data_IF_130452328754
#
_entry.id   IF_130452328754
#
_cell.length_a   1.000
_cell.length_b   1.000
_cell.length_c   1.000
_cell.angle_alpha   90.00
_cell.angle_beta   90.00
_cell.angle_gamma   90.00
#
_symmetry.space_group_name_H-M   'P 1'
#
loop_
_entity.id
_entity.type
_entity.pdbx_description
1 polymer ?
#
# COMPACT_ATOMS: atom_id res chain seq x y z
N UNK A 1 -61.90 -11.87 -8.39
CA UNK A 1 -61.19 -10.82 -8.61
C UNK A 1 -59.92 -11.08 -7.02
N UNK A 2 -58.78 -12.17 -7.21
CA UNK A 2 -57.93 -12.22 -6.28
C UNK A 2 -56.77 -12.94 -7.10
N UNK A 3 -55.81 -12.27 -7.80
CA UNK A 3 -54.70 -12.63 -8.60
C UNK A 3 -54.13 -11.20 -8.78
N UNK A 4 -54.19 -10.44 -8.52
CA UNK A 4 -53.14 -9.30 -8.44
C UNK A 4 -51.78 -8.97 -7.21
N UNK A 5 -52.37 -8.92 -6.44
CA UNK A 5 -51.79 -8.54 -5.16
C UNK A 5 -50.38 -9.68 -4.83
N UNK A 6 -50.42 -11.16 -5.25
CA UNK A 6 -48.80 -12.04 -5.11
C UNK A 6 -48.24 -11.47 -5.60
N UNK A 7 -48.16 -10.95 -7.36
CA UNK A 7 -46.53 -10.00 -8.10
C UNK A 7 -46.18 -9.33 -7.72
N UNK A 8 -46.97 -7.80 -7.32
CA UNK A 8 -46.31 -6.28 -6.69
C UNK A 8 -44.97 -6.79 -5.61
N UNK A 9 -46.05 -7.99 -4.57
CA UNK A 9 -44.56 -7.87 -3.63
C UNK A 9 -43.52 -8.96 -4.07
N UNK A 10 -43.78 -10.07 -5.09
CA UNK A 10 -42.22 -10.71 -5.88
C UNK A 10 -41.06 -9.56 -6.75
N UNK A 11 -41.99 -8.49 -6.85
CA UNK A 11 -41.25 -7.74 -8.15
C UNK A 11 -40.58 -6.82 -6.89
N UNK A 12 -41.58 -5.77 -6.14
CA UNK A 12 -41.00 -5.56 -4.90
C UNK A 12 -39.78 -5.61 -4.14
N UNK A 13 -39.69 -7.56 -3.65
CA UNK A 13 -38.92 -8.34 -3.27
C UNK A 13 -37.10 -8.23 -4.23
N UNK A 14 -37.45 -7.94 -5.40
CA UNK A 14 -36.59 -8.34 -6.15
C UNK A 14 -35.81 -7.27 -6.66
N UNK A 15 -36.70 -6.58 -6.27
CA UNK A 15 -35.59 -4.32 -6.26
C UNK A 15 -34.41 -4.07 -5.42
N UNK A 16 -35.10 -4.87 -3.93
CA UNK A 16 -34.25 -4.76 -2.76
C UNK A 16 -33.42 -5.56 -2.64
N UNK A 17 -32.67 -6.48 -3.78
CA UNK A 17 -31.58 -7.31 -4.22
C UNK A 17 -30.29 -6.81 -5.00
N UNK A 18 -30.61 -5.08 -5.62
CA UNK A 18 -29.66 -4.88 -6.37
C UNK A 18 -29.14 -3.62 -5.78
N UNK A 19 -29.58 -3.43 -4.29
CA UNK A 19 -28.70 -2.36 -3.95
C UNK A 19 -27.17 -2.98 -3.20
N UNK A 20 -26.38 -3.47 -3.97
CA UNK A 20 -24.84 -3.64 -3.50
C UNK A 20 -24.39 -2.99 -3.16
N UNK A 21 -23.81 -2.85 -1.91
CA UNK A 21 -23.17 -1.58 -0.96
C UNK A 21 -22.43 -1.29 -1.56
N UNK A 22 -21.87 0.08 -2.37
CA UNK A 22 -20.99 0.33 -3.12
C UNK A 22 -19.87 0.94 -1.78
N UNK A 23 -19.58 0.24 -0.19
CA UNK A 23 -19.20 0.56 0.71
C UNK A 23 -17.55 0.63 -0.28
N UNK A 24 -17.08 2.04 -0.77
CA UNK A 24 -16.08 2.60 -0.92
C UNK A 24 -14.77 1.70 0.05
N UNK A 25 -14.12 0.85 0.09
CA UNK A 25 -13.51 0.30 0.86
C UNK A 25 -12.54 1.19 1.92
N UNK A 26 -12.45 1.02 3.21
CA UNK A 26 -11.48 1.71 3.70
C UNK A 26 -10.22 1.14 4.18
N UNK A 27 -9.13 1.24 3.11
CA UNK A 27 -7.89 0.89 3.38
C UNK A 27 -7.07 0.92 4.87
N UNK A 28 -6.78 0.04 5.49
CA UNK A 28 -6.14 0.07 6.30
C UNK A 28 -4.54 -0.36 6.55
N UNK A 29 -3.38 0.65 6.66
CA UNK A 29 -2.10 0.30 6.79
C UNK A 29 -2.16 -0.23 8.39
N UNK A 30 -1.90 -1.05 8.69
CA UNK A 30 -1.35 -1.99 9.91
C UNK A 30 0.02 -2.37 10.21
N UNK A 31 0.79 -2.33 11.45
CA UNK A 31 1.88 -2.92 11.71
C UNK A 31 1.82 -4.39 11.67
N UNK A 32 2.69 -5.13 10.91
CA UNK A 32 2.69 -6.19 10.89
C UNK A 32 2.98 -6.69 12.59
N UNK A 33 2.45 -7.08 13.19
CA UNK A 33 2.69 -7.53 14.76
C UNK A 33 3.01 -9.34 14.87
N UNK A 34 4.08 -9.63 15.74
CA UNK A 34 4.50 -11.00 15.51
C UNK A 34 5.54 -11.61 15.22
N UNK A 35 5.60 -13.13 14.87
CA UNK A 35 6.94 -13.11 14.68
C UNK A 35 6.52 -13.65 12.75
N UNK A 36 5.85 -13.66 12.05
CA UNK A 36 4.43 -13.67 10.82
C UNK A 36 5.82 -13.48 9.34
N UNK A 37 6.20 -12.19 9.78
CA UNK A 37 6.71 -12.03 8.13
C UNK A 37 7.58 -10.27 8.70
N UNK A 38 8.93 -10.64 8.42
CA UNK A 38 9.78 -9.76 8.71
C UNK A 38 9.98 -8.81 7.05
N UNK A 39 10.66 -7.67 6.60
CA UNK A 39 11.26 -6.88 5.60
C UNK A 39 12.53 -7.87 5.28
N UNK A 40 13.02 -8.59 6.39
CA UNK A 40 13.84 -9.68 5.44
C UNK A 40 13.53 -10.30 4.98
N UNK A 41 12.26 -11.03 5.59
CA UNK A 41 11.49 -12.38 4.66
C UNK A 41 11.59 -11.98 3.58
N UNK A 42 10.85 -10.57 3.01
CA UNK A 42 10.23 -10.13 1.55
C UNK A 42 11.63 -9.59 1.01
N UNK A 43 12.65 -9.29 1.42
CA UNK A 43 13.93 -8.98 0.58
C UNK A 43 14.77 -10.55 0.10
N UNK A 44 14.38 -11.92 0.91
CA UNK A 44 14.69 -12.81 0.63
C UNK A 44 14.42 -13.67 -0.33
N UNK A 45 12.97 -13.73 -0.50
CA UNK A 45 11.97 -14.27 -1.42
C UNK A 45 11.26 -12.77 -2.54
N UNK A 46 12.08 -12.13 -2.53
CA UNK A 46 11.95 -10.91 -3.51
C UNK A 46 11.40 -10.91 -4.79
N UNK A 47 12.11 -12.07 -5.79
CA UNK A 47 11.39 -12.39 -6.96
C UNK A 47 10.03 -13.11 -6.56
N UNK A 48 9.08 -13.13 -5.70
CA UNK A 48 8.06 -13.39 -5.54
C UNK A 48 6.74 -12.41 -5.59
N UNK A 49 7.27 -10.99 -5.78
CA UNK A 49 7.08 -9.47 -5.42
C UNK A 49 7.66 -8.61 -6.63
N UNK A 50 6.51 -8.27 -6.95
CA UNK A 50 6.53 -6.82 -8.04
C UNK A 50 6.62 -5.48 -6.82
N UNK A 51 8.43 -4.94 -6.99
CA UNK A 51 8.92 -3.71 -5.87
C UNK A 51 8.77 -2.96 -6.60
N UNK A 52 8.21 -1.88 -5.67
CA UNK A 52 8.28 -0.55 -6.28
C UNK A 52 8.76 0.43 -4.73
N UNK A 53 9.59 1.22 -5.14
CA UNK A 53 10.12 2.56 -4.15
C UNK A 53 9.74 3.85 -4.34
N UNK A 54 9.76 5.04 -3.16
CA UNK A 54 9.11 6.41 -3.42
C UNK A 54 10.11 7.21 -2.45
N UNK A 55 10.06 8.61 -2.61
CA UNK A 55 10.83 9.22 -2.16
C UNK A 55 11.82 10.67 -2.39
N UNK A 56 12.48 10.94 -2.13
CA UNK A 56 13.38 11.89 -3.04
C UNK A 56 14.20 11.05 -3.77
N UNK A 57 14.91 10.13 -3.67
CA UNK A 57 15.50 8.99 -4.29
C UNK A 57 16.10 7.99 -3.88
N UNK A 58 16.66 7.07 -4.44
CA UNK A 58 17.70 5.89 -3.72
C UNK A 58 18.68 6.03 -2.59
N UNK A 59 19.33 7.68 -2.56
CA UNK A 59 19.81 7.96 -1.58
C UNK A 59 18.99 7.94 -0.37
N UNK A 60 17.84 8.56 -0.45
CA UNK A 60 16.38 9.09 0.49
C UNK A 60 15.63 8.54 0.55
N UNK A 61 14.98 6.88 0.42
CA UNK A 61 13.75 7.05 0.52
C UNK A 61 13.00 6.73 1.48
N UNK A 62 11.46 7.07 1.49
CA UNK A 62 10.64 7.29 2.19
C UNK A 62 10.13 5.79 2.29
N UNK A 63 9.77 5.03 1.50
CA UNK A 63 9.06 3.73 1.25
C UNK A 63 9.76 2.57 0.23
N UNK A 64 9.51 1.10 0.64
CA UNK A 64 9.42 0.11 -0.34
C UNK A 64 8.17 -0.44 -0.10
N UNK A 65 7.29 -0.70 -1.39
CA UNK A 65 6.26 -1.38 -1.71
C UNK A 65 6.33 -3.08 -2.15
N UNK A 66 6.19 -3.94 -1.60
CA UNK A 66 6.19 -5.62 -1.78
C UNK A 66 4.83 -5.79 -2.46
N UNK A 67 4.78 -5.95 -4.10
CA UNK A 67 3.08 -6.31 -4.46
C UNK A 67 3.70 -7.71 -4.80
N UNK A 68 2.59 -8.51 -4.43
CA UNK A 68 2.88 -9.94 -4.55
C UNK A 68 2.85 -10.73 -6.21
N UNK A 69 3.17 -11.41 -6.75
CA UNK A 69 3.04 -11.59 -7.77
C UNK A 69 1.65 -12.47 -8.57
N UNK A 70 1.73 -13.84 -7.07
CA UNK A 70 0.54 -14.31 -7.29
C UNK A 70 -0.80 -14.05 -7.31
N UNK A 71 -1.05 -13.05 -7.25
CA UNK A 71 -2.53 -12.64 -7.01
C UNK A 71 -2.82 -11.74 -8.32
N UNK A 72 -4.31 -12.25 -8.34
CA UNK A 72 -5.14 -10.93 -8.97
C UNK A 72 -5.19 -9.25 -9.15
N UNK A 73 -5.07 -9.25 -7.46
CA UNK A 73 -5.36 -7.81 -7.06
C UNK A 73 -4.03 -6.92 -7.53
N UNK A 74 -4.46 -6.00 -8.23
CA UNK A 74 -4.04 -4.78 -8.80
C UNK A 74 -3.82 -3.58 -7.42
N UNK A 75 -2.00 -3.30 -7.66
CA UNK A 75 -1.45 -2.03 -7.31
C UNK A 75 -1.57 -1.59 -7.93
N UNK A 76 -2.41 0.09 -8.15
CA UNK A 76 -1.54 1.26 -8.96
C UNK A 76 -0.65 1.85 -8.05
N UNK A 77 0.71 2.04 -7.84
CA UNK A 77 1.81 2.85 -7.21
C UNK A 77 1.75 3.85 -7.64
N UNK A 78 1.09 5.07 -7.27
CA UNK A 78 0.78 6.57 -8.00
C UNK A 78 2.35 7.28 -7.95
N UNK A 79 2.98 7.30 -8.84
CA UNK A 79 4.66 8.24 -8.36
C UNK A 79 5.15 7.74 -7.55
N UNK A 80 5.31 6.15 -7.97
CA UNK A 80 6.45 5.49 -7.39
C UNK A 80 7.48 4.27 -8.21
N UNK A 81 8.45 3.95 -8.16
CA UNK A 81 9.62 3.66 -9.40
C UNK A 81 9.44 2.09 -8.95
N UNK A 82 9.39 1.56 -10.53
CA UNK A 82 10.00 -0.28 -10.28
C UNK A 82 11.31 -0.34 -9.59
N UNK A 83 11.85 -1.33 -8.85
CA UNK A 83 12.79 -1.32 -8.30
C UNK A 83 12.98 -2.94 -9.40
N UNK A 84 14.21 -2.87 -10.33
CA UNK A 84 14.88 -3.95 -11.28
C UNK A 84 15.76 -4.51 -10.56
N UNK A 85 16.86 -4.64 -9.69
CA UNK A 85 17.65 -5.25 -9.21
C UNK A 85 17.86 -5.57 -7.85
N UNK A 86 18.08 -6.72 -7.14
CA UNK A 86 18.25 -6.96 -5.82
C UNK A 86 18.75 -6.28 -5.01
N UNK A 87 20.22 -5.61 -5.62
CA UNK A 87 20.91 -4.86 -5.05
C UNK A 87 20.47 -3.28 -4.63
N UNK A 88 19.62 -2.92 -5.87
CA UNK A 88 18.73 -1.45 -5.53
C UNK A 88 17.63 -1.71 -4.13
N UNK A 89 16.93 -3.18 -4.38
CA UNK A 89 16.21 -3.39 -3.04
C UNK A 89 17.03 -3.19 -1.81
N UNK A 90 18.33 -3.82 -1.74
CA UNK A 90 18.56 -4.22 -0.69
C UNK A 90 19.32 -2.20 0.29
N UNK A 91 19.83 -1.76 -0.95
CA UNK A 91 20.34 -0.24 -0.52
C UNK A 91 19.13 0.36 0.35
N UNK A 92 18.07 0.24 -0.42
CA UNK A 92 16.62 1.19 -0.43
C UNK A 92 16.26 0.25 0.85
N UNK A 93 16.53 -0.78 1.07
CA UNK A 93 15.88 -1.25 2.86
C UNK A 93 17.15 -0.92 3.49
N UNK A 94 18.13 -0.72 3.02
CA UNK A 94 18.77 -0.97 4.76
C UNK A 94 19.27 1.05 5.00
N UNK A 95 19.13 1.46 3.94
CA UNK A 95 18.89 3.20 4.09
C UNK A 95 17.78 3.47 4.88
N UNK A 96 16.48 2.83 4.87
CA UNK A 96 14.84 2.98 5.51
C UNK A 96 15.43 2.27 6.96
N UNK A 97 16.15 1.21 7.17
CA UNK A 97 16.49 0.67 8.08
C UNK A 97 17.36 1.79 9.71
N UNK A 98 18.01 2.03 8.88
CA UNK A 98 19.35 2.92 9.39
C UNK A 98 19.11 4.31 9.78
N UNK A 99 17.30 4.59 9.34
CA UNK A 99 16.74 6.09 10.10
C UNK A 99 16.45 5.86 11.31
N UNK A 100 17.01 7.11 12.31
CA UNK A 100 17.15 7.28 13.40
C UNK A 100 15.59 7.47 13.45
N UNK A 101 14.69 6.93 14.95
CA UNK A 101 13.68 7.50 15.14
C UNK A 101 13.31 8.90 15.68
N UNK A 102 12.61 9.41 15.02
CA UNK A 102 11.77 10.52 15.11
C UNK A 102 10.82 10.94 15.91
N UNK A 103 10.68 11.07 16.91
CA UNK A 103 9.18 10.70 17.65
C UNK A 103 8.56 9.23 17.29
N UNK A 104 7.53 9.18 16.69
CA UNK A 104 6.96 8.20 16.07
C UNK A 104 7.32 7.33 14.88
N UNK A 105 7.97 8.33 14.38
CA UNK A 105 8.31 7.79 13.15
C UNK A 105 9.47 7.32 12.99
N UNK A 106 9.44 5.49 13.29
CA UNK A 106 10.82 5.01 12.70
C UNK A 106 10.31 3.48 11.74
N UNK A 107 11.61 2.85 11.22
CA UNK A 107 11.19 1.88 10.74
C UNK A 107 10.52 0.91 10.96
N UNK A 108 9.56 0.16 10.07
CA UNK A 108 8.49 -0.70 10.25
C UNK A 108 8.28 -1.55 8.72
N UNK A 109 7.42 -2.71 9.03
CA UNK A 109 6.60 -2.88 8.24
C UNK A 109 5.35 -3.01 8.18
N UNK A 110 4.34 -2.50 7.03
CA UNK A 110 3.02 -2.21 7.17
C UNK A 110 2.57 -3.13 6.38
N UNK A 111 1.43 -3.68 6.48
CA UNK A 111 0.41 -4.64 5.72
C UNK A 111 -0.83 -3.49 5.28
N UNK A 112 -0.48 -3.68 3.56
CA UNK A 112 -1.60 -3.39 2.80
C UNK A 112 -2.83 -3.81 3.18
N UNK A 113 -3.89 -3.50 3.78
CA UNK A 113 -4.84 -4.63 3.83
C UNK A 113 -6.46 -3.92 3.17
N UNK A 114 -7.52 -4.41 2.37
CA UNK A 114 -8.40 -3.66 1.92
C UNK A 114 -9.66 -4.40 2.53
N UNK A 115 -10.82 -4.81 2.00
CA UNK A 115 -11.79 -5.01 2.83
C UNK A 115 -11.78 -6.27 3.47
N UNK A 116 -12.42 -6.72 4.21
CA UNK A 116 -12.64 -8.50 5.06
C UNK A 116 -11.27 -8.77 5.50
N UNK A 117 -9.85 -8.09 5.52
CA UNK A 117 -8.24 -8.11 5.62
C UNK A 117 -8.00 -8.16 4.58
N UNK A 118 -8.55 -8.50 3.51
CA UNK A 118 -7.67 -8.98 2.54
C UNK A 118 -6.20 -8.62 2.21
N UNK A 119 -5.33 -8.99 2.43
CA UNK A 119 -3.53 -8.65 2.29
C UNK A 119 -3.06 -8.09 0.34
N UNK A 120 -3.10 -6.83 0.13
CA UNK A 120 -3.01 -6.16 -1.00
C UNK A 120 -1.23 -6.42 -1.43
N UNK A 121 -0.31 -6.25 -0.31
CA UNK A 121 1.19 -5.98 -0.30
C UNK A 121 1.84 -5.82 0.99
N UNK A 122 3.20 -4.70 1.37
CA UNK A 122 3.47 -4.51 2.29
C UNK A 122 3.93 -3.65 2.13
N UNK A 123 4.16 -2.22 2.90
CA UNK A 123 5.35 -1.21 2.44
C UNK A 123 5.95 -1.44 3.76
N UNK A 124 7.41 -1.00 3.64
CA UNK A 124 8.61 -0.75 4.41
C UNK A 124 8.93 0.30 4.57
N UNK A 125 8.71 1.76 5.73
CA UNK A 125 8.53 2.61 5.86
C UNK A 125 8.87 3.11 7.35
N UNK A 126 8.81 4.55 7.21
CA UNK A 126 9.35 5.18 8.86
C UNK A 126 8.37 5.63 8.82
N UNK A 127 7.18 6.28 8.08
CA UNK A 127 5.90 6.66 8.30
C UNK A 127 5.37 5.90 8.94
N UNK A 128 4.11 6.70 9.37
CA UNK A 128 3.20 5.65 10.49
C UNK A 128 1.94 5.05 9.89
N UNK A 129 1.43 5.77 8.45
CA UNK A 129 0.52 5.40 7.79
C UNK A 129 1.53 5.49 6.15
N UNK A 130 0.60 4.58 5.37
CA UNK A 130 0.59 5.12 3.45
C UNK A 130 -0.80 5.19 3.02
N UNK A 131 -1.01 6.48 2.63
CA UNK A 131 -2.27 6.78 2.36
C UNK A 131 -2.90 5.90 0.90
N UNK A 132 -4.00 5.15 0.76
CA UNK A 132 -4.31 4.06 -0.16
C UNK A 132 -5.82 4.12 -0.55
N UNK A 133 -5.88 3.87 -1.78
CA UNK A 133 -7.69 3.62 -1.51
C UNK A 133 -7.95 2.75 -2.82
N UNK A 134 -9.06 1.88 -2.25
CA UNK A 134 -9.66 1.01 -3.71
C UNK A 134 -10.68 2.10 -4.61
N UNK A 135 -10.27 1.63 -5.89
CA UNK A 135 -11.03 2.19 -6.86
C UNK A 135 -11.98 1.16 -7.10
N UNK A 136 -11.95 -0.21 -6.41
CA UNK A 136 -12.42 -1.34 -7.27
C UNK A 136 -12.09 -2.41 -6.27
N UNK A 137 -13.00 -3.23 -6.09
CA UNK A 137 -12.89 -4.65 -5.58
C UNK A 137 -10.87 -4.94 -5.06
N UNK A 138 -10.75 -4.84 -6.37
CA UNK A 138 -9.45 -5.58 -6.83
C UNK A 138 -7.91 -4.80 -6.95
N UNK A 139 -8.62 -3.27 -6.96
CA UNK A 139 -7.83 -2.43 -7.21
C UNK A 139 -7.25 -1.21 -6.49
N UNK A 140 -5.90 -1.55 -5.88
CA UNK A 140 -5.79 -0.45 -4.82
C UNK A 140 -4.77 0.68 -5.00
N UNK A 141 -5.53 1.97 -5.41
CA UNK A 141 -3.68 2.77 -5.33
C UNK A 141 -3.55 3.10 -4.27
N UNK A 142 -1.63 3.40 -4.40
CA UNK A 142 -0.97 3.20 -2.99
C UNK A 142 -0.52 5.04 -3.89
N UNK A 143 -0.42 6.25 -3.09
CA UNK A 143 -0.39 7.36 -3.88
C UNK A 143 1.14 7.19 -2.87
N UNK A 144 1.95 8.24 -3.17
CA UNK A 144 3.51 8.91 -2.85
C UNK A 144 2.89 9.13 -1.54
N UNK A 145 4.29 9.32 -0.86
CA UNK A 145 4.58 9.33 0.62
C UNK A 145 5.90 10.60 0.12
N UNK A 146 5.40 11.32 1.32
CA UNK A 146 6.58 12.84 1.53
C UNK A 146 7.53 12.28 1.49
N UNK A 147 8.70 13.07 1.43
CA UNK A 147 10.17 12.65 1.94
C UNK A 147 10.17 12.24 3.04
N UNK A 148 11.49 11.35 3.30
CA UNK A 148 11.62 10.35 4.58
C UNK A 148 11.49 11.47 5.88
N UNK A 149 11.18 10.72 7.08
CA UNK A 149 11.11 11.74 8.03
C UNK A 149 11.86 12.64 8.70
N UNK A 150 12.92 12.08 8.82
CA UNK A 150 14.07 13.09 8.73
C UNK A 150 14.61 14.28 8.07
N UNK A 151 14.09 14.18 6.94
CA UNK A 151 14.28 15.44 6.10
C UNK A 151 12.98 15.86 5.76
N UNK A 152 11.95 15.41 6.00
CA UNK A 152 10.76 16.48 6.06
C UNK A 152 10.49 17.42 7.59
N UNK A 153 11.31 16.61 8.59
CA UNK A 153 10.82 17.05 9.72
C UNK A 153 12.15 18.39 10.09
N UNK A 154 13.26 17.93 9.68
CA UNK A 154 14.65 18.74 9.78
C UNK A 154 14.55 20.03 9.20
N UNK A 155 13.90 20.20 8.24
CA UNK A 155 13.64 21.43 7.35
C UNK A 155 14.37 21.09 5.92
N UNK A 156 14.36 20.42 5.21
CA UNK A 156 15.23 19.74 4.42
C UNK A 156 14.73 20.68 2.87
N UNK A 157 15.06 22.47 2.99
CA UNK A 157 14.46 22.81 1.44
C UNK A 157 15.79 22.29 0.71
N UNK A 158 16.45 20.87 0.80
CA UNK A 158 17.13 20.50 -0.29
C UNK A 158 17.20 20.53 -1.47
N UNK A 159 17.35 21.01 -2.37
CA UNK A 159 17.51 21.23 -4.06
C UNK A 159 16.96 19.32 -4.73
N UNK A 160 15.60 19.75 -5.12
CA UNK A 160 14.83 18.33 -5.79
C UNK A 160 16.06 17.83 -6.86
N UNK A 161 17.10 16.60 -6.36
CA UNK A 161 18.15 16.02 -7.69
C UNK A 161 17.36 15.52 -8.51
N UNK A 162 17.61 16.19 -9.77
CA UNK A 162 16.60 16.36 -10.83
C UNK A 162 16.88 14.63 -11.18
N UNK A 163 16.11 13.91 -11.42
CA UNK A 163 15.46 12.47 -11.10
C UNK A 163 16.67 11.94 -13.09
N UNK A 164 16.91 11.26 -12.85
CA UNK A 164 17.39 10.30 -14.27
C UNK A 164 16.55 10.31 -15.06
N UNK A 165 16.12 10.58 -16.27
CA UNK A 165 15.23 9.94 -17.08
C UNK A 165 15.01 8.44 -17.67
#
# INVERSE_FOLDING_TARGET
MKKRFGSVLVVAALVLTVCGCASYGYVRSQMVYGNRITVQNLVKDWQDYTVYFTGHGRGHPSAVLFKPKGDDRVIIADRWWKVETYEILTDLVDSIQRQLPIAYYYPRLLELLGPDNHRYGYVFTSWDHVVAKLVDDRTMVVYDLPLPPYLAIDGGDGPRERRPR
#
